data_IF_997251659423
#
_entry.id   IF_997251659423
#
_cell.length_a   1.000
_cell.length_b   1.000
_cell.length_c   1.000
_cell.angle_alpha   90.00
_cell.angle_beta   90.00
_cell.angle_gamma   90.00
#
_symmetry.space_group_name_H-M   'P 1'
#
loop_
_entity.id
_entity.type
_entity.pdbx_description
1 polymer ?
#
# COMPACT_ATOMS: atom_id res chain seq x y z
N UNK A 1 -10.55 13.40 -7.78
CA UNK A 1 -9.41 14.59 -8.26
C UNK A 1 -10.34 15.63 -9.36
N UNK A 2 -10.72 16.56 -9.16
CA UNK A 2 -12.03 17.10 -8.94
C UNK A 2 -11.93 18.41 -10.47
N UNK A 3 -12.71 18.81 -11.39
CA UNK A 3 -12.05 20.03 -12.41
C UNK A 3 -11.93 21.38 -12.34
N UNK A 4 -11.95 21.47 -10.87
CA UNK A 4 -11.72 23.13 -9.75
C UNK A 4 -10.01 22.59 -10.24
N UNK A 5 -9.05 21.90 -9.95
CA UNK A 5 -8.07 21.84 -10.33
C UNK A 5 -7.43 22.77 -11.51
N UNK A 6 -7.83 22.16 -12.72
CA UNK A 6 -7.47 23.67 -14.09
C UNK A 6 -8.04 24.55 -13.79
N UNK A 7 -9.36 24.82 -13.85
CA UNK A 7 -9.75 26.53 -13.46
C UNK A 7 -9.10 26.99 -12.21
N UNK A 8 -7.81 26.63 -11.35
CA UNK A 8 -6.93 26.77 -10.51
C UNK A 8 -5.87 27.44 -11.49
N UNK A 9 -5.17 26.88 -12.03
CA UNK A 9 -4.11 26.91 -12.87
C UNK A 9 -3.98 27.83 -14.31
N UNK A 10 -5.47 27.59 -14.50
CA UNK A 10 -5.80 28.37 -15.61
C UNK A 10 -5.88 30.32 -15.14
N UNK A 11 -6.41 30.25 -14.37
CA UNK A 11 -6.57 31.53 -13.19
C UNK A 11 -5.42 31.88 -12.61
N UNK A 12 -4.14 31.24 -12.31
CA UNK A 12 -2.84 31.76 -12.28
C UNK A 12 -2.13 32.18 -13.23
N UNK A 13 -1.93 31.50 -14.25
CA UNK A 13 -1.78 32.25 -15.70
C UNK A 13 -2.12 33.50 -16.20
N UNK A 14 -3.08 33.40 -16.19
CA UNK A 14 -4.06 34.76 -16.49
C UNK A 14 -3.52 36.14 -15.41
N UNK A 15 -2.83 35.96 -14.59
CA UNK A 15 -2.89 36.90 -13.51
C UNK A 15 -1.32 37.73 -13.76
N UNK A 16 -0.77 37.08 -14.59
CA UNK A 16 0.72 38.12 -14.87
C UNK A 16 0.23 39.17 -15.79
N UNK A 17 0.42 40.64 -15.30
CA UNK A 17 -0.05 41.97 -16.32
C UNK A 17 1.04 42.35 -16.73
N UNK A 18 1.59 41.60 -18.20
CA UNK A 18 2.39 42.27 -19.13
C UNK A 18 2.14 41.37 -20.94
N UNK A 19 1.76 42.39 -21.75
CA UNK A 19 2.10 42.11 -23.19
C UNK A 19 0.58 41.50 -23.64
N UNK A 20 -0.62 41.56 -23.15
CA UNK A 20 -1.70 40.84 -23.79
C UNK A 20 -1.99 40.95 -24.72
N UNK A 21 -1.88 42.01 -25.75
CA UNK A 21 -2.74 42.33 -26.60
C UNK A 21 -2.03 42.60 -28.06
N UNK A 22 -0.98 41.42 -28.54
CA UNK A 22 -0.31 41.37 -29.50
C UNK A 22 -0.32 39.78 -29.87
N UNK A 23 -0.71 39.18 -28.76
CA UNK A 23 0.08 37.95 -28.53
C UNK A 23 -1.48 36.47 -28.65
N UNK A 24 -2.45 36.77 -29.14
CA UNK A 24 -3.57 36.32 -28.31
C UNK A 24 -4.16 35.23 -29.08
N UNK A 25 -3.72 34.94 -30.75
CA UNK A 25 -3.78 33.76 -31.16
C UNK A 25 -2.89 32.94 -31.31
N UNK A 26 -1.86 32.95 -30.85
CA UNK A 26 -0.50 32.39 -30.91
C UNK A 26 -0.33 31.49 -29.53
N UNK A 27 -0.82 31.92 -28.21
CA UNK A 27 -0.75 31.46 -27.20
C UNK A 27 -1.75 30.56 -26.99
N UNK A 28 -2.88 30.60 -27.60
CA UNK A 28 -3.87 29.59 -27.16
C UNK A 28 -3.62 28.06 -28.13
N UNK A 29 -2.68 28.03 -29.08
CA UNK A 29 -2.30 26.61 -29.57
C UNK A 29 -1.13 26.43 -28.97
N UNK A 30 -0.15 26.89 -28.05
CA UNK A 30 0.53 25.86 -27.24
C UNK A 30 0.34 25.47 -25.46
N UNK A 31 -0.98 26.42 -25.46
CA UNK A 31 -1.71 25.59 -24.34
C UNK A 31 -2.21 24.30 -24.44
N UNK A 32 -2.88 24.04 -25.33
CA UNK A 32 -3.26 22.74 -25.79
C UNK A 32 -2.42 22.01 -25.39
N UNK A 33 -1.06 21.49 -26.29
CA UNK A 33 -0.43 20.97 -25.86
C UNK A 33 0.18 20.23 -24.87
N UNK A 34 0.51 21.59 -24.20
CA UNK A 34 0.62 21.66 -22.57
C UNK A 34 -0.19 20.70 -21.87
N UNK A 35 -1.49 21.30 -22.19
CA UNK A 35 -2.82 20.98 -21.17
C UNK A 35 -3.15 19.14 -21.76
N UNK A 36 -2.73 18.89 -22.77
CA UNK A 36 -2.93 17.65 -23.16
C UNK A 36 -1.78 16.51 -22.53
N UNK A 37 -0.79 17.20 -22.35
CA UNK A 37 0.57 16.32 -21.77
C UNK A 37 0.58 16.54 -20.63
N UNK A 38 -0.44 17.16 -19.59
CA UNK A 38 -0.94 17.31 -18.29
C UNK A 38 -1.71 16.34 -17.57
N UNK A 39 -2.53 16.08 -18.97
CA UNK A 39 -4.22 15.26 -18.95
C UNK A 39 -3.20 13.89 -18.94
N UNK A 40 -2.17 13.78 -19.71
CA UNK A 40 -2.06 12.51 -19.86
C UNK A 40 -0.69 11.75 -18.95
N UNK A 41 -0.29 12.65 -18.52
CA UNK A 41 0.95 12.29 -17.29
C UNK A 41 0.04 12.28 -16.43
N UNK A 42 -1.32 12.55 -15.85
CA UNK A 42 -2.25 12.43 -14.41
C UNK A 42 -2.91 10.93 -15.37
N UNK A 43 -3.51 10.10 -16.23
CA UNK A 43 -3.45 9.14 -16.59
C UNK A 43 -2.46 8.28 -16.18
N UNK A 44 -1.04 8.24 -17.13
CA UNK A 44 0.12 7.97 -16.16
C UNK A 44 0.12 7.15 -15.01
N UNK A 45 -0.24 8.51 -14.41
CA UNK A 45 0.34 8.38 -12.68
C UNK A 45 -0.94 7.53 -12.20
N UNK A 46 -2.09 7.75 -12.45
CA UNK A 46 -3.23 7.33 -12.24
C UNK A 46 -3.16 5.51 -12.29
N UNK A 47 -2.57 5.01 -13.81
CA UNK A 47 -2.64 3.98 -13.92
C UNK A 47 -1.26 3.06 -13.27
N UNK A 48 -0.64 4.49 -12.72
CA UNK A 48 0.75 3.28 -12.01
C UNK A 48 1.91 2.66 -12.90
N UNK A 49 1.57 3.49 -14.17
CA UNK A 49 2.45 3.06 -15.06
C UNK A 49 3.73 3.57 -15.01
N UNK A 50 5.34 3.02 -15.59
CA UNK A 50 6.30 3.65 -15.32
C UNK A 50 6.57 4.63 -16.79
N UNK A 51 7.23 6.19 -16.37
CA UNK A 51 7.11 7.39 -16.57
C UNK A 51 7.37 7.00 -18.48
N UNK A 52 8.02 6.43 -18.69
CA UNK A 52 9.00 6.12 -20.20
C UNK A 52 7.85 5.83 -20.89
N UNK A 53 6.46 5.22 -20.52
CA UNK A 53 5.32 4.79 -21.24
C UNK A 53 5.04 5.90 -22.23
N UNK A 54 5.36 7.21 -21.71
CA UNK A 54 4.74 8.31 -22.49
C UNK A 54 5.38 8.21 -23.99
N UNK A 55 6.87 8.33 -24.00
CA UNK A 55 7.46 8.24 -24.88
C UNK A 55 7.28 6.85 -25.79
N UNK A 56 7.84 5.71 -24.92
CA UNK A 56 7.51 4.70 -25.92
C UNK A 56 6.46 4.11 -26.52
N UNK A 57 5.23 4.49 -25.63
CA UNK A 57 4.30 4.26 -26.48
C UNK A 57 3.11 4.87 -26.98
N UNK A 58 3.01 5.97 -26.06
CA UNK A 58 1.75 6.93 -25.89
C UNK A 58 2.18 7.45 -27.02
N UNK A 59 3.24 8.48 -27.34
CA UNK A 59 3.25 9.39 -28.48
C UNK A 59 3.38 8.94 -30.17
N UNK A 60 3.97 7.76 -29.91
CA UNK A 60 4.08 6.41 -31.12
C UNK A 60 2.72 6.18 -31.30
N UNK A 61 1.49 5.94 -30.56
CA UNK A 61 0.31 5.25 -30.77
C UNK A 61 -0.65 7.12 -31.39
N UNK A 62 -0.50 7.82 -30.59
CA UNK A 62 -1.29 8.69 -30.89
C UNK A 62 -0.49 9.49 -32.43
N UNK A 63 0.99 9.40 -32.70
CA UNK A 63 0.94 9.70 -34.06
C UNK A 63 0.86 8.56 -35.19
N UNK A 64 -0.24 7.70 -34.94
CA UNK A 64 -0.15 6.51 -35.84
C UNK A 64 -2.28 6.81 -36.25
N UNK A 65 -2.64 7.41 -35.04
CA UNK A 65 -4.16 7.60 -34.76
C UNK A 65 -4.09 9.35 -35.82
N UNK A 66 -3.15 10.05 -35.80
CA UNK A 66 -3.13 11.21 -36.58
C UNK A 66 -2.99 11.07 -37.96
N UNK A 67 -1.81 9.90 -38.09
CA UNK A 67 -1.75 9.76 -39.50
C UNK A 67 -2.87 9.22 -40.31
N UNK A 68 -3.26 8.38 -39.59
CA UNK A 68 -4.17 7.02 -41.02
C UNK A 68 -5.70 7.48 -39.91
N UNK A 69 -6.03 8.43 -39.31
CA UNK A 69 -7.52 8.07 -39.06
C UNK A 69 -7.72 9.43 -39.53
N UNK A 70 -7.21 10.63 -39.12
CA UNK A 70 -7.43 12.23 -39.57
C UNK A 70 -6.80 12.41 -40.54
N UNK A 71 -5.85 11.50 -41.36
CA UNK A 71 -5.23 12.26 -42.54
C UNK A 71 -4.50 13.35 -42.78
N UNK A 72 -4.11 13.45 -41.26
CA UNK A 72 -3.01 15.25 -40.83
C UNK A 72 -1.48 14.73 -40.94
N UNK A 73 -1.05 15.92 -41.01
CA UNK A 73 0.91 15.81 -40.61
C UNK A 73 0.72 15.88 -39.03
N UNK A 74 1.14 14.61 -38.25
CA UNK A 74 1.40 14.71 -36.97
C UNK A 74 2.73 15.43 -36.22
N UNK A 75 3.09 15.74 -37.24
CA UNK A 75 4.68 16.08 -36.40
C UNK A 75 4.71 17.46 -35.38
N UNK A 76 4.07 18.45 -36.63
CA UNK A 76 4.17 19.57 -35.79
C UNK A 76 2.84 19.80 -34.50
N UNK A 77 2.14 18.50 -34.25
CA UNK A 77 1.28 18.16 -33.29
C UNK A 77 2.00 17.56 -32.06
N UNK A 78 2.45 16.77 -32.18
CA UNK A 78 3.30 15.84 -31.66
C UNK A 78 4.39 16.77 -30.38
N UNK A 79 5.17 17.28 -31.38
CA UNK A 79 5.99 18.17 -31.11
C UNK A 79 5.66 18.49 -29.46
N UNK A 80 4.39 19.69 -29.96
CA UNK A 80 3.75 20.10 -28.53
C UNK A 80 3.52 19.14 -27.46
N UNK A 81 3.34 18.19 -27.32
CA UNK A 81 3.25 16.79 -26.50
C UNK A 81 4.09 16.53 -25.94
N UNK A 82 4.81 17.36 -24.87
CA UNK A 82 6.00 16.95 -23.92
C UNK A 82 6.04 15.81 -23.24
N UNK A 83 6.29 14.41 -23.84
CA UNK A 83 5.71 13.23 -22.68
C UNK A 83 7.07 12.34 -22.47
N UNK A 84 7.92 13.01 -22.44
CA UNK A 84 9.88 12.41 -22.13
C UNK A 84 9.55 11.91 -20.47
N UNK A 85 10.55 10.74 -20.34
CA UNK A 85 10.36 10.35 -19.32
C UNK A 85 10.61 11.61 -18.13
N UNK A 86 11.57 12.45 -18.02
CA UNK A 86 11.89 13.85 -17.35
C UNK A 86 10.25 14.47 -16.91
N UNK A 87 10.50 14.84 -18.68
CA UNK A 87 8.24 15.53 -18.50
C UNK A 87 7.42 15.02 -17.66
N UNK A 88 7.24 13.97 -17.81
CA UNK A 88 6.35 12.95 -16.98
C UNK A 88 6.81 13.34 -15.66
N UNK A 89 7.64 12.99 -15.42
CA UNK A 89 8.12 13.07 -13.59
C UNK A 89 7.81 14.23 -13.61
N UNK A 90 8.53 14.99 -14.03
CA UNK A 90 8.26 16.49 -13.41
C UNK A 90 6.90 17.09 -13.60
N UNK A 91 5.65 16.67 -13.91
CA UNK A 91 4.53 17.03 -14.32
C UNK A 91 3.79 16.25 -13.11
N UNK A 92 4.24 15.11 -13.01
CA UNK A 92 3.42 14.29 -11.36
C UNK A 92 4.20 15.04 -10.17
N UNK A 93 5.15 15.49 -10.17
CA UNK A 93 5.65 15.94 -9.41
C UNK A 93 4.81 17.33 -8.78
N UNK A 94 4.78 18.62 -10.09
CA UNK A 94 4.50 19.45 -9.93
C UNK A 94 2.48 19.40 -9.63
N UNK A 95 2.04 18.50 -10.40
CA UNK A 95 0.69 17.97 -9.56
C UNK A 95 0.25 17.35 -7.83
N UNK A 96 1.63 16.80 -8.23
CA UNK A 96 1.51 16.14 -6.47
C UNK A 96 1.85 17.48 -5.60
N UNK A 97 2.71 18.12 -5.86
CA UNK A 97 3.16 19.39 -5.00
C UNK A 97 2.01 20.47 -4.66
N UNK A 98 1.31 20.47 -5.85
CA UNK A 98 -0.20 21.59 -5.91
C UNK A 98 -1.14 20.87 -5.13
N UNK A 99 -1.37 19.24 -5.27
CA UNK A 99 -2.31 18.59 -4.59
C UNK A 99 -2.01 18.78 -2.73
N UNK A 100 -0.67 18.53 -2.61
CA UNK A 100 -0.36 18.67 -1.37
C UNK A 100 -0.48 19.72 -0.67
N UNK A 101 -0.36 21.36 -1.20
CA UNK A 101 -0.31 22.36 -0.99
C UNK A 101 -1.80 22.69 -0.22
N UNK A 102 -2.55 22.61 -1.16
CA UNK A 102 -4.14 22.81 -1.22
C UNK A 102 -4.31 21.42 0.00
N UNK A 103 -4.03 20.65 -0.15
CA UNK A 103 -4.61 19.94 1.39
C UNK A 103 -3.77 20.46 3.02
N UNK A 104 -2.90 21.24 3.14
CA UNK A 104 -2.11 21.58 3.98
C UNK A 104 -2.77 23.21 3.96
N UNK A 105 -3.38 23.82 2.90
CA UNK A 105 -4.60 24.88 3.14
C UNK A 105 -5.46 24.44 3.83
N UNK A 106 -6.22 23.30 3.43
CA UNK A 106 -7.53 22.91 4.05
C UNK A 106 -7.23 22.19 5.47
N UNK A 107 -5.90 21.85 6.00
CA UNK A 107 -6.33 21.31 7.52
C UNK A 107 -5.78 22.39 8.02
N UNK A 108 -4.81 23.05 7.89
CA UNK A 108 -5.11 24.49 8.51
C UNK A 108 -6.68 25.15 9.06
N UNK A 109 -6.86 25.20 8.46
CA UNK A 109 -8.64 25.29 8.90
C UNK A 109 -9.40 24.43 9.72
N UNK A 110 -9.18 22.84 9.26
CA UNK A 110 -10.19 21.96 9.44
C UNK A 110 -9.73 21.07 10.80
N UNK A 111 -10.52 20.61 11.28
CA UNK A 111 -10.40 19.61 11.89
C UNK A 111 -10.14 17.99 11.29
N UNK A 112 -9.20 17.16 11.61
CA UNK A 112 -8.69 15.74 11.12
C UNK A 112 -8.20 14.99 11.85
N UNK A 113 -8.17 13.62 11.81
CA UNK A 113 -7.97 12.43 12.30
C UNK A 113 -6.31 12.23 11.08
N UNK A 114 -5.78 11.60 12.14
CA UNK A 114 -4.26 11.16 11.64
C UNK A 114 -4.17 9.88 11.35
N UNK A 115 -3.51 8.88 10.39
CA UNK A 115 -3.38 7.61 10.85
C UNK A 115 -1.76 7.53 10.12
N UNK A 116 -0.90 7.07 11.47
CA UNK A 116 0.58 6.87 10.91
C UNK A 116 0.51 5.24 11.19
N UNK A 117 1.70 4.90 10.09
CA UNK A 117 2.34 3.61 9.63
C UNK A 117 3.55 3.71 9.39
N UNK A 118 4.37 2.36 9.49
CA UNK A 118 5.94 2.41 9.40
C UNK A 118 5.99 1.37 8.15
N UNK A 119 6.73 1.99 6.92
CA UNK A 119 7.04 0.53 5.94
C UNK A 119 8.54 0.99 5.97
N UNK A 120 9.31 -0.92 6.06
CA UNK A 120 10.81 -0.49 5.18
C UNK A 120 10.71 -0.74 3.56
N UNK A 121 11.39 -0.18 3.73
CA UNK A 121 12.07 -0.26 1.98
C UNK A 121 13.11 -1.25 1.74
N UNK A 122 13.79 -2.04 0.84
CA UNK A 122 14.48 -3.12 0.35
C UNK A 122 15.72 -3.11 0.56
N UNK A 123 15.99 -1.59 0.95
CA UNK A 123 17.24 -0.91 1.36
C UNK A 123 17.29 -1.10 2.82
N UNK A 124 16.53 -1.05 3.50
CA UNK A 124 16.37 -1.47 5.21
C UNK A 124 15.96 -0.13 5.81
N UNK A 125 15.69 1.10 4.63
CA UNK A 125 15.23 2.21 5.00
C UNK A 125 13.60 2.15 5.51
N UNK A 126 13.78 3.04 7.03
CA UNK A 126 12.48 3.32 7.46
C UNK A 126 11.37 3.93 6.62
N UNK A 127 10.21 4.11 6.32
CA UNK A 127 9.37 5.03 5.73
C UNK A 127 8.42 5.72 6.66
N UNK A 128 8.03 6.65 7.04
CA UNK A 128 7.09 6.80 7.47
C UNK A 128 5.64 7.35 6.98
N UNK A 129 4.33 6.64 6.84
CA UNK A 129 3.42 7.20 6.15
C UNK A 129 2.22 7.62 6.73
N UNK A 130 2.20 8.98 6.56
CA UNK A 130 1.02 9.88 7.05
C UNK A 130 -0.01 9.86 6.64
N UNK A 131 -1.19 9.68 6.79
CA UNK A 131 -2.61 9.33 6.40
C UNK A 131 -3.71 10.53 6.47
N UNK A 132 -4.25 10.82 6.21
CA UNK A 132 -4.92 12.44 6.76
C UNK A 132 -6.71 11.57 6.84
N UNK A 133 -7.42 12.00 7.51
CA UNK A 133 -9.01 11.39 7.76
C UNK A 133 -9.58 12.62 7.80
N UNK A 134 -10.39 13.32 7.23
CA UNK A 134 -10.99 14.53 7.28
C UNK A 134 -12.82 14.42 6.88
N UNK A 135 -13.74 15.46 7.09
CA UNK A 135 -14.80 15.60 6.21
C UNK A 135 -14.53 17.14 5.56
N UNK A 136 -15.15 16.44 4.15
CA UNK A 136 -15.42 17.35 3.15
C UNK A 136 -16.81 17.36 2.39
N UNK A 137 -17.67 18.49 2.41
CA UNK A 137 -18.97 18.21 1.69
C UNK A 137 -19.89 17.15 2.40
N UNK A 138 -19.66 16.71 3.44
CA UNK A 138 -20.52 15.86 4.32
C UNK A 138 -19.74 14.39 3.92
N UNK A 139 -18.58 14.37 3.28
CA UNK A 139 -18.03 13.06 2.73
C UNK A 139 -16.87 12.36 3.72
N UNK A 140 -16.70 11.48 3.89
CA UNK A 140 -15.38 11.09 4.90
C UNK A 140 -14.84 10.82 3.56
N UNK A 141 -13.27 11.95 3.42
CA UNK A 141 -12.46 12.07 2.30
C UNK A 141 -11.15 11.33 3.25
N UNK A 142 -9.90 10.57 2.89
CA UNK A 142 -8.87 10.87 3.09
C UNK A 142 -7.72 10.55 2.19
N UNK A 143 -6.67 10.86 2.39
CA UNK A 143 -5.49 11.20 1.57
C UNK A 143 -4.13 10.60 2.49
N UNK A 144 -3.20 11.09 1.51
CA UNK A 144 -1.26 10.69 1.73
C UNK A 144 -1.33 12.46 2.42
N UNK A 145 -0.64 12.25 3.46
CA UNK A 145 0.10 13.63 3.71
C UNK A 145 1.19 14.02 3.52
N UNK A 146 2.07 12.78 4.02
CA UNK A 146 3.45 12.65 4.22
C UNK A 146 4.05 11.13 3.84
N UNK A 147 4.82 10.73 3.04
CA UNK A 147 6.05 9.93 3.07
C UNK A 147 6.88 10.57 3.65
N UNK A 148 7.94 10.02 4.52
CA UNK A 148 8.93 10.50 5.18
C UNK A 148 10.43 9.57 5.26
N UNK A 149 11.33 9.28 4.76
CA UNK A 149 12.58 8.52 5.60
C UNK A 149 12.60 9.11 7.07
N UNK A 150 12.63 8.32 7.72
CA UNK A 150 13.18 8.17 9.31
C UNK A 150 14.80 7.83 9.52
N UNK A 151 15.57 8.70 9.56
CA UNK A 151 16.80 8.78 9.50
C UNK A 151 17.61 8.28 10.64
N UNK A 152 16.93 8.10 11.74
CA UNK A 152 17.44 7.26 13.11
C UNK A 152 17.07 6.39 13.25
N UNK A 153 15.92 6.09 14.24
CA UNK A 153 15.17 5.51 14.65
C UNK A 153 13.51 5.79 14.43
N UNK A 154 12.50 4.26 14.47
CA UNK A 154 11.22 4.09 14.63
C UNK A 154 10.45 4.42 15.91
N UNK A 155 11.23 5.02 16.81
CA UNK A 155 10.69 5.23 18.14
C UNK A 155 9.54 5.92 18.10
N UNK A 156 8.95 6.35 18.84
CA UNK A 156 7.08 7.69 18.72
C UNK A 156 7.68 9.17 18.75
N UNK A 157 9.36 8.83 19.74
CA UNK A 157 9.76 10.62 19.72
C UNK A 157 9.93 11.13 18.37
N UNK A 158 10.93 10.39 18.11
CA UNK A 158 11.41 10.59 16.36
C UNK A 158 10.30 10.55 15.50
N UNK A 159 9.45 9.70 15.14
CA UNK A 159 7.93 10.09 14.63
C UNK A 159 7.84 11.09 14.90
N UNK A 160 7.46 11.62 16.28
CA UNK A 160 6.73 12.75 16.90
C UNK A 160 7.44 13.72 16.06
N UNK A 161 8.69 14.14 16.17
CA UNK A 161 9.31 15.44 15.48
C UNK A 161 8.96 15.08 14.44
N UNK A 162 9.55 14.22 13.93
CA UNK A 162 9.13 14.63 11.97
C UNK A 162 7.80 14.45 11.54
N UNK A 163 6.60 14.83 12.41
CA UNK A 163 5.12 15.23 12.02
C UNK A 163 5.50 16.57 12.72
N UNK A 164 5.97 17.22 13.71
CA UNK A 164 5.81 18.60 14.45
C UNK A 164 7.02 19.55 13.50
N UNK A 165 7.84 18.90 12.98
CA UNK A 165 8.55 19.72 11.92
C UNK A 165 8.14 19.88 10.81
N UNK A 166 7.15 18.85 10.36
CA UNK A 166 6.58 19.53 8.62
C UNK A 166 4.87 19.93 9.74
N UNK A 167 4.68 19.71 10.43
CA UNK A 167 3.52 20.90 10.77
C UNK A 167 3.68 22.40 10.77
N UNK A 168 5.13 22.25 11.69
CA UNK A 168 5.26 23.77 11.69
C UNK A 168 5.94 24.50 10.60
N UNK A 169 6.34 23.61 9.64
CA UNK A 169 6.83 24.12 8.25
C UNK A 169 5.89 23.92 7.41
N UNK A 170 4.53 23.79 7.69
CA UNK A 170 3.01 23.98 6.98
C UNK A 170 2.06 24.98 7.35
N UNK A 171 2.34 25.02 8.55
CA UNK A 171 1.85 26.20 9.66
C UNK A 171 0.29 25.46 9.81
N UNK A 172 0.28 24.32 10.17
CA UNK A 172 -0.60 23.05 10.53
C UNK A 172 -0.63 23.34 11.78
N UNK A 173 -1.69 23.49 12.49
CA UNK A 173 -2.50 23.81 13.81
C UNK A 173 -2.44 22.16 14.40
N UNK A 174 -1.40 22.01 15.48
CA UNK A 174 -1.16 20.87 16.05
C UNK A 174 -2.63 20.27 16.39
N UNK A 175 -3.17 21.26 17.43
CA UNK A 175 -4.71 21.57 18.06
C UNK A 175 -5.73 21.03 16.83
N UNK A 176 -5.47 20.78 15.84
CA UNK A 176 -6.65 20.20 14.77
C UNK A 176 -6.93 18.87 14.60
N UNK A 177 -6.14 18.66 14.95
CA UNK A 177 -5.95 16.80 15.05
C UNK A 177 -6.85 16.16 16.42
N UNK A 178 -7.72 15.55 15.68
CA UNK A 178 -8.58 15.20 16.27
C UNK A 178 -8.44 13.94 17.52
N UNK A 179 -7.78 12.69 16.62
CA UNK A 179 -7.56 11.58 17.24
C UNK A 179 -6.30 10.86 15.79
N UNK A 180 -5.57 10.00 16.62
CA UNK A 180 -4.32 9.66 15.71
C UNK A 180 -4.19 8.27 16.21
N UNK A 181 -4.62 7.78 14.65
CA UNK A 181 -4.25 5.96 14.64
C UNK A 181 -2.94 5.37 14.62
N UNK A 182 -2.35 4.69 15.80
CA UNK A 182 -0.87 3.58 15.58
C UNK A 182 -1.02 2.71 15.43
N UNK A 183 -0.31 1.54 15.06
CA UNK A 183 0.26 0.49 15.14
C UNK A 183 0.68 -0.22 16.49
N UNK A 184 1.06 1.23 18.10
CA UNK A 184 1.06 0.81 19.36
C UNK A 184 2.04 1.24 20.14
N UNK A 185 2.33 2.57 19.26
CA UNK A 185 3.31 3.50 19.18
C UNK A 185 2.79 4.30 21.04
N UNK A 186 2.85 4.44 21.88
CA UNK A 186 2.42 5.45 22.94
C UNK A 186 2.73 6.39 23.03
N UNK A 187 3.93 7.05 22.48
CA UNK A 187 4.48 7.97 22.58
C UNK A 187 3.80 8.89 21.66
N UNK A 188 2.90 8.95 20.63
CA UNK A 188 1.93 9.99 20.35
C UNK A 188 1.42 10.49 21.17
N UNK A 189 0.53 9.79 21.85
CA UNK A 189 -0.15 10.06 23.21
C UNK A 189 0.09 10.68 24.23
N UNK A 190 1.55 11.04 24.31
CA UNK A 190 1.98 11.63 25.22
C UNK A 190 2.05 13.00 25.23
N UNK A 191 2.46 13.30 23.91
CA UNK A 191 2.66 14.31 23.28
C UNK A 191 1.77 15.48 22.72
N UNK A 192 0.72 15.14 22.13
CA UNK A 192 -0.49 15.74 21.94
C UNK A 192 -1.52 16.25 23.07
N UNK A 193 -1.59 16.67 24.19
CA UNK A 193 -2.80 16.82 25.24
C UNK A 193 -4.03 16.65 24.27
N UNK A 194 -4.86 15.94 25.03
CA UNK A 194 -6.04 15.83 24.18
C UNK A 194 -6.66 15.35 23.23
N UNK A 195 -6.07 14.70 22.74
CA UNK A 195 -6.10 13.69 20.94
C UNK A 195 -6.12 12.02 21.67
N UNK A 196 -7.49 11.91 20.91
CA UNK A 196 -8.41 10.61 21.03
C UNK A 196 -6.93 10.00 20.22
N UNK A 197 -5.80 9.03 21.22
CA UNK A 197 -5.25 8.06 20.83
C UNK A 197 -5.97 6.66 20.55
N UNK A 198 -6.27 5.45 18.75
CA UNK A 198 -6.54 4.19 18.58
C UNK A 198 -5.44 3.83 18.19
N UNK A 199 -5.63 2.55 18.67
CA UNK A 199 -4.90 1.52 18.56
C UNK A 199 -5.06 0.67 17.05
N UNK A 200 -4.26 0.81 15.97
CA UNK A 200 -4.69 0.17 14.85
C UNK A 200 -4.91 -1.08 15.47
N UNK A 201 -6.20 -1.43 14.88
CA UNK A 201 -7.41 -2.81 15.03
C UNK A 201 -6.21 -4.10 14.49
N UNK A 202 -6.15 -3.93 13.57
CA UNK A 202 -5.56 -5.20 12.36
C UNK A 202 -3.99 -5.65 13.44
N UNK A 203 -3.34 -4.33 13.99
CA UNK A 203 -1.86 -4.90 14.79
C UNK A 203 -2.59 -5.15 16.46
N UNK A 204 -3.69 -4.46 16.83
CA UNK A 204 -4.19 -5.36 18.11
C UNK A 204 -4.52 -7.13 17.91
N UNK A 205 -5.06 -7.37 16.75
CA UNK A 205 -5.61 -8.25 16.40
C UNK A 205 -4.41 -9.34 16.24
N UNK A 206 -3.23 -8.92 15.59
CA UNK A 206 -1.78 -9.26 15.49
C UNK A 206 -1.39 -9.51 16.87
N UNK A 207 -1.20 -9.16 17.96
CA UNK A 207 -0.94 -9.23 19.52
C UNK A 207 -2.12 -10.33 19.52
N UNK A 208 -3.03 -10.40 20.13
CA UNK A 208 -4.27 -11.35 20.40
C UNK A 208 -3.29 -12.72 19.27
N UNK A 209 -3.53 -12.90 18.08
CA UNK A 209 -3.31 -14.53 17.85
C UNK A 209 -1.65 -14.40 18.09
N UNK A 210 -0.74 -14.43 18.90
CA UNK A 210 0.77 -14.47 18.87
C UNK A 210 0.38 -15.10 20.04
N UNK A 211 -0.62 -15.31 21.23
CA UNK A 211 -1.28 -16.35 21.87
C UNK A 211 -1.69 -17.89 21.51
N UNK A 212 -0.65 -18.45 20.95
CA UNK A 212 -1.16 -19.83 20.26
C UNK A 212 -0.56 -20.37 21.31
N UNK A 213 -1.86 -22.00 21.84
CA UNK A 213 -0.33 -22.78 22.84
C UNK A 213 0.46 -23.48 22.21
N UNK A 214 0.87 -23.89 23.37
CA UNK A 214 2.58 -24.55 23.12
C UNK A 214 2.47 -25.54 21.92
N UNK A 215 1.31 -26.48 21.64
CA UNK A 215 1.14 -27.74 20.79
C UNK A 215 1.22 -26.44 19.37
N UNK A 216 0.61 -25.73 19.19
CA UNK A 216 0.11 -24.71 17.85
C UNK A 216 1.29 -24.26 17.01
N UNK A 217 2.19 -23.61 18.49
CA UNK A 217 3.43 -22.92 18.12
C UNK A 217 4.26 -23.97 17.81
N UNK A 218 4.20 -25.19 18.03
CA UNK A 218 5.45 -25.90 17.82
C UNK A 218 5.09 -26.38 16.14
N UNK A 219 3.79 -26.55 15.79
CA UNK A 219 3.41 -27.04 14.68
C UNK A 219 3.90 -26.26 13.92
N UNK A 220 3.56 -24.78 14.23
CA UNK A 220 4.25 -23.48 13.28
C UNK A 220 5.76 -23.21 12.77
N UNK A 221 6.52 -23.96 14.06
CA UNK A 221 7.82 -23.66 14.17
C UNK A 221 8.29 -25.18 12.76
N UNK A 222 7.91 -26.41 12.73
CA UNK A 222 7.90 -27.24 12.03
C UNK A 222 7.66 -26.65 10.65
N UNK A 223 6.39 -26.21 10.33
CA UNK A 223 6.26 -25.67 8.64
C UNK A 223 7.50 -24.69 8.59
N UNK A 224 7.79 -23.60 9.24
CA UNK A 224 8.61 -22.62 9.33
C UNK A 224 10.16 -23.35 8.93
N UNK A 225 10.16 -24.40 9.55
CA UNK A 225 11.88 -25.34 9.51
C UNK A 225 11.72 -25.84 8.18
N UNK A 226 10.41 -26.33 7.51
CA UNK A 226 10.84 -26.93 6.81
C UNK A 226 10.55 -25.92 5.12
N UNK A 227 10.24 -24.71 5.46
CA UNK A 227 10.11 -23.41 4.09
C UNK A 227 11.26 -22.93 4.33
N UNK A 228 12.34 -22.82 5.47
CA UNK A 228 13.52 -22.49 5.48
C UNK A 228 14.31 -23.67 4.77
N UNK A 229 14.33 -24.80 4.97
CA UNK A 229 15.23 -25.82 4.67
C UNK A 229 15.36 -26.08 2.60
N UNK A 230 14.16 -25.67 2.47
CA UNK A 230 13.66 -26.05 1.16
C UNK A 230 14.27 -24.17 0.21
N UNK A 231 13.65 -22.93 0.82
CA UNK A 231 14.14 -21.47 0.30
C UNK A 231 15.34 -21.09 0.59
N UNK A 232 16.04 -21.51 1.25
CA UNK A 232 17.29 -20.94 1.97
C UNK A 232 18.31 -21.60 0.57
N UNK A 233 18.07 -22.45 0.20
CA UNK A 233 18.99 -23.05 -0.86
C UNK A 233 19.09 -22.95 -1.84
N UNK A 234 19.13 -22.52 -2.75
CA UNK A 234 18.45 -22.00 -4.19
C UNK A 234 18.87 -23.64 -5.24
N UNK A 235 19.54 -24.55 -4.92
CA UNK A 235 19.50 -25.59 -5.19
C UNK A 235 17.77 -26.31 -5.22
N UNK A 236 17.79 -26.73 -3.41
CA UNK A 236 17.00 -27.25 -2.82
C UNK A 236 15.45 -26.66 -3.44
N UNK A 237 14.96 -24.66 -3.88
CA UNK A 237 14.48 -24.19 -4.37
C UNK A 237 13.86 -24.71 -5.44
N UNK A 238 15.18 -25.03 -6.58
CA UNK A 238 14.79 -25.12 -7.87
C UNK A 238 14.07 -26.57 -8.12
N UNK A 239 15.08 -27.76 -7.26
CA UNK A 239 14.93 -29.26 -7.18
C UNK A 239 12.65 -28.96 -6.88
N UNK A 240 12.40 -28.62 -5.87
CA UNK A 240 11.43 -28.35 -5.13
C UNK A 240 10.80 -27.61 -6.46
N UNK A 241 10.62 -26.82 -7.14
CA UNK A 241 9.74 -26.35 -8.10
C UNK A 241 9.84 -27.27 -9.32
N UNK A 242 10.92 -28.22 -9.38
CA UNK A 242 10.90 -29.23 -10.26
C UNK A 242 9.80 -30.36 -10.00
N UNK A 243 9.91 -31.02 -8.96
CA UNK A 243 8.92 -31.74 -7.99
C UNK A 243 7.60 -31.42 -8.45
N UNK A 244 7.38 -30.21 -7.25
CA UNK A 244 6.20 -29.69 -7.78
C UNK A 244 5.19 -29.58 -9.52
N UNK A 245 6.36 -29.53 -9.96
CA UNK A 245 5.79 -29.30 -11.48
C UNK A 245 5.42 -31.42 -12.13
N UNK A 246 6.34 -31.68 -11.61
CA UNK A 246 5.98 -33.36 -11.77
C UNK A 246 5.22 -33.92 -11.02
N UNK A 247 4.90 -33.40 -10.00
CA UNK A 247 3.35 -33.59 -9.06
C UNK A 247 2.12 -32.99 -9.89
N UNK A 248 2.06 -32.12 -10.52
CA UNK A 248 1.14 -31.27 -11.31
C UNK A 248 0.49 -30.56 -10.13
N UNK A 249 0.95 -29.91 -9.38
CA UNK A 249 0.83 -28.61 -8.67
C UNK A 249 0.07 -27.55 -9.16
N UNK A 250 -0.70 -26.66 -8.81
CA UNK A 250 -1.20 -25.61 -8.75
C UNK A 250 -0.05 -24.80 -8.80
N UNK A 251 0.88 -24.86 -7.72
CA UNK A 251 1.85 -23.83 -7.10
C UNK A 251 2.76 -24.64 -7.27
N UNK A 252 4.13 -23.56 -8.14
CA UNK A 252 5.39 -24.39 -7.93
C UNK A 252 5.80 -23.77 -7.22
N UNK A 253 5.97 -22.87 -5.99
CA UNK A 253 6.93 -22.29 -5.10
C UNK A 253 5.61 -22.54 -3.80
N UNK A 254 6.56 -22.44 -2.63
CA UNK A 254 6.79 -21.70 -0.80
C UNK A 254 6.68 -20.37 -1.00
N UNK A 255 5.96 -20.06 -0.05
CA UNK A 255 5.95 -18.50 0.13
C UNK A 255 6.88 -18.37 1.55
N UNK A 256 7.98 -17.79 1.64
CA UNK A 256 8.77 -16.92 2.95
C UNK A 256 7.49 -16.24 3.54
N UNK A 257 7.89 -17.09 5.30
CA UNK A 257 7.45 -16.16 5.75
C UNK A 257 8.23 -14.82 6.14
N UNK A 258 7.76 -13.45 5.90
CA UNK A 258 7.89 -12.45 6.23
C UNK A 258 7.13 -12.19 7.52
N UNK A 259 8.38 -11.81 8.42
CA UNK A 259 7.44 -11.49 10.17
C UNK A 259 6.87 -10.20 10.25
N UNK A 260 6.99 -9.04 8.92
CA UNK A 260 7.06 -7.81 8.89
C UNK A 260 4.90 -7.64 8.43
N UNK A 261 4.29 -8.90 8.01
CA UNK A 261 3.23 -8.83 7.53
C UNK A 261 2.11 -9.88 7.46
N UNK A 262 1.06 -10.32 8.51
CA UNK A 262 0.37 -11.05 8.38
C UNK A 262 -0.19 -11.93 7.90
N UNK A 263 -0.84 -10.94 6.34
CA UNK A 263 -1.22 -11.43 4.87
C UNK A 263 -0.47 -12.82 4.70
N UNK A 264 1.08 -12.77 5.07
CA UNK A 264 1.81 -13.54 4.37
C UNK A 264 2.15 -14.76 5.63
N UNK A 265 1.65 -14.36 6.37
CA UNK A 265 1.99 -16.12 7.18
C UNK A 265 0.58 -16.77 7.05
N UNK A 266 -0.72 -16.55 6.68
CA UNK A 266 -2.10 -17.34 6.31
C UNK A 266 -1.96 -17.67 4.92
N UNK A 267 -1.20 -16.78 3.96
CA UNK A 267 -0.74 -16.92 2.99
C UNK A 267 0.14 -18.41 2.54
N UNK A 268 0.92 -18.25 3.49
CA UNK A 268 2.24 -18.78 3.88
C UNK A 268 1.87 -20.66 4.18
N UNK A 269 1.05 -20.43 5.07
CA UNK A 269 0.17 -21.92 5.80
C UNK A 269 -0.99 -22.05 4.95
N UNK A 270 -1.40 -21.48 3.87
CA UNK A 270 -2.48 -22.20 2.76
C UNK A 270 -1.93 -22.78 1.54
N UNK A 271 -0.65 -21.92 1.49
CA UNK A 271 0.38 -22.86 0.48
C UNK A 271 1.31 -23.77 0.52
N UNK A 272 1.95 -24.06 1.88
CA UNK A 272 2.31 -25.13 2.30
C UNK A 272 1.39 -26.36 2.49
N UNK A 273 0.06 -25.91 3.20
CA UNK A 273 -0.67 -26.83 3.06
C UNK A 273 -0.91 -27.73 1.34
N UNK A 274 -1.06 -26.88 1.18
CA UNK A 274 -1.70 -27.22 -0.94
C UNK A 274 -0.45 -28.19 -1.36
N UNK A 275 0.59 -27.71 -0.69
CA UNK A 275 1.81 -28.73 -1.05
C UNK A 275 2.42 -29.44 -0.30
N UNK A 276 1.44 -29.85 0.52
CA UNK A 276 2.13 -30.69 2.10
C UNK A 276 2.39 -31.83 1.64
N UNK A 277 2.21 -32.96 0.68
CA UNK A 277 2.52 -34.23 0.42
C UNK A 277 3.71 -34.25 -0.32
N UNK A 278 3.76 -32.86 -1.41
CA UNK A 278 5.25 -32.57 -2.28
C UNK A 278 6.67 -32.34 -1.63
N UNK A 279 6.09 -31.45 0.15
CA UNK A 279 6.31 -31.10 0.97
C UNK A 279 7.50 -32.30 1.96
N UNK A 280 6.56 -33.81 1.75
CA UNK A 280 6.58 -34.29 1.93
C UNK A 280 7.95 -35.34 1.63
N UNK A 281 7.24 -35.42 0.60
CA UNK A 281 8.53 -36.43 -0.82
C UNK A 281 9.65 -35.60 -0.57
N UNK A 282 10.05 -34.06 -0.87
CA UNK A 282 10.64 -33.74 -1.05
C UNK A 282 11.61 -34.39 0.29
N UNK A 283 11.27 -34.23 1.59
CA UNK A 283 11.83 -33.81 2.98
C UNK A 283 12.55 -35.41 3.45
N UNK A 284 11.89 -36.62 2.34
CA UNK A 284 12.12 -38.44 2.97
C UNK A 284 13.58 -37.82 2.61
N UNK A 285 14.46 -37.91 1.30
CA UNK A 285 15.81 -37.65 1.15
C UNK A 285 16.52 -36.58 1.86
N UNK A 286 15.89 -35.49 2.67
CA UNK A 286 16.98 -34.29 3.38
C UNK A 286 16.84 -34.36 4.17
N UNK A 287 15.39 -34.80 5.02
CA UNK A 287 15.30 -34.38 6.52
C UNK A 287 13.87 -35.22 7.27
N UNK A 288 14.35 -36.57 7.71
CA UNK A 288 13.41 -37.62 7.84
C UNK A 288 12.69 -37.29 9.10
N UNK A 289 13.64 -36.68 10.25
CA UNK A 289 12.80 -36.20 11.43
C UNK A 289 12.08 -35.62 11.60
N UNK A 290 11.99 -34.29 10.59
CA UNK A 290 11.24 -33.14 9.91
C UNK A 290 9.95 -33.56 9.53
N UNK A 291 10.26 -34.54 8.71
CA UNK A 291 8.95 -35.39 7.75
C UNK A 291 8.32 -36.01 8.88
N UNK A 292 8.80 -36.48 9.60
CA UNK A 292 7.94 -36.88 10.22
C UNK A 292 7.16 -36.76 11.86
N UNK A 293 7.46 -35.32 11.74
CA UNK A 293 7.28 -34.19 12.64
C UNK A 293 5.69 -33.62 12.00
N UNK A 294 6.07 -33.17 10.84
CA UNK A 294 5.12 -32.50 10.14
C UNK A 294 3.96 -33.52 9.77
N UNK A 295 4.05 -34.74 9.50
CA UNK A 295 3.22 -36.36 9.76
C UNK A 295 2.20 -35.93 11.06
N UNK A 296 3.49 -36.05 12.28
CA UNK A 296 2.46 -36.52 13.70
C UNK A 296 1.99 -34.98 13.52
N UNK A 297 1.93 -34.26 13.06
CA UNK A 297 1.42 -32.63 13.27
C UNK A 297 -0.12 -32.20 12.40
N UNK A 298 -0.10 -32.92 11.23
CA UNK A 298 -0.93 -32.79 9.98
C UNK A 298 -2.21 -32.07 10.48
N UNK A 299 -2.76 -32.72 11.35
CA UNK A 299 -3.89 -32.00 11.73
C UNK A 299 -3.84 -30.60 12.38
N UNK A 300 -2.82 -30.49 13.30
CA UNK A 300 -2.63 -29.27 13.75
C UNK A 300 -2.27 -28.01 13.12
N UNK A 301 -1.63 -28.27 11.63
CA UNK A 301 -1.03 -27.74 10.33
C UNK A 301 -2.19 -27.20 9.70
N UNK A 302 -3.20 -28.50 9.49
CA UNK A 302 -4.46 -28.00 8.86
C UNK A 302 -5.39 -27.42 9.59
N UNK A 303 -5.50 -27.18 10.68
CA UNK A 303 -6.33 -26.27 11.71
C UNK A 303 -6.15 -25.20 11.67
N UNK A 304 -4.13 -24.86 11.69
CA UNK A 304 -3.99 -23.24 11.83
C UNK A 304 -3.88 -22.70 10.34
N UNK A 305 -4.00 -23.67 9.29
CA UNK A 305 -4.05 -22.86 8.02
C UNK A 305 -5.56 -22.52 8.19
N UNK A 306 -6.67 -23.19 8.71
CA UNK A 306 -7.95 -22.64 7.89
C UNK A 306 -8.21 -21.42 9.20
N UNK A 307 -7.73 -21.61 10.35
CA UNK A 307 -7.90 -20.33 11.57
C UNK A 307 -6.66 -19.17 10.68
N UNK A 308 -6.03 -19.43 10.05
CA UNK A 308 -5.27 -18.15 9.69
C UNK A 308 -6.00 -17.57 8.52
N UNK A 309 -6.78 -18.49 7.61
CA UNK A 309 -7.47 -18.08 6.57
C UNK A 309 -8.56 -17.28 7.25
N UNK A 310 -9.10 -17.68 7.80
CA UNK A 310 -10.32 -16.90 8.85
C UNK A 310 -10.04 -15.38 9.26
N UNK A 311 -8.61 -15.41 9.98
CA UNK A 311 -8.06 -14.28 10.28
C UNK A 311 -7.83 -13.40 8.88
N UNK A 312 -7.37 -14.05 8.03
CA UNK A 312 -6.92 -12.95 6.67
C UNK A 312 -8.32 -13.00 6.30
N UNK A 313 -9.49 -13.41 5.99
CA UNK A 313 -10.58 -13.02 5.60
C UNK A 313 -11.07 -11.64 6.09
N UNK A 314 -11.38 -11.95 7.58
CA UNK A 314 -11.29 -10.83 8.50
C UNK A 314 -10.68 -9.28 8.58
N UNK A 315 -9.27 -9.57 8.81
CA UNK A 315 -8.65 -8.65 8.28
C UNK A 315 -8.60 -7.59 7.06
N UNK A 316 -8.61 -8.82 6.16
CA UNK A 316 -8.90 -8.08 4.68
C UNK A 316 -10.40 -6.63 4.78
N UNK A 317 -11.01 -7.51 5.68
CA UNK A 317 -12.14 -6.67 5.67
C UNK A 317 -12.51 -5.43 6.86
N UNK A 318 -10.69 -5.25 7.39
CA UNK A 318 -10.05 -4.23 8.03
C UNK A 318 -9.57 -3.36 7.59
N UNK A 319 -9.00 -3.61 5.90
CA UNK A 319 -8.62 -2.28 4.78
C UNK A 319 -9.77 -2.10 4.15
N UNK A 320 -8.86 -0.88 3.92
CA UNK A 320 -10.09 0.04 3.24
C UNK A 320 -10.35 1.21 3.01
N UNK A 321 -10.61 2.33 2.63
CA UNK A 321 -11.24 3.48 2.65
C UNK A 321 -12.50 4.13 3.25
N UNK A 322 -13.14 3.13 3.27
CA UNK A 322 -14.77 3.30 3.68
C UNK A 322 -15.14 2.69 5.06
N UNK A 323 -13.98 2.54 5.95
CA UNK A 323 -14.07 1.66 7.14
C UNK A 323 -14.44 2.76 8.02
N UNK A 324 -15.55 2.68 9.06
CA UNK A 324 -15.45 3.64 9.98
C UNK A 324 -15.63 2.97 11.52
N UNK A 325 -14.95 3.08 12.87
CA UNK A 325 -15.22 2.83 13.92
C UNK A 325 -16.55 1.47 14.32
N UNK A 326 -17.81 2.33 13.58
CA UNK A 326 -19.17 1.68 13.72
C UNK A 326 -18.61 -0.07 12.44
N UNK A 327 -18.11 0.33 11.12
CA UNK A 327 -17.97 -0.87 10.54
C UNK A 327 -17.13 -1.79 11.18
N UNK A 328 -15.84 -1.44 11.68
CA UNK A 328 -14.92 -1.83 12.14
C UNK A 328 -15.59 -2.89 13.63
N UNK A 329 -16.30 -1.93 14.52
CA UNK A 329 -17.02 -2.95 15.83
C UNK A 329 -17.48 -3.75 14.90
N UNK A 330 -18.43 -3.73 13.98
CA UNK A 330 -19.56 -5.06 13.56
C UNK A 330 -18.82 -5.82 12.82
N UNK A 331 -17.22 -5.92 12.20
CA UNK A 331 -16.09 -6.90 11.67
C UNK A 331 -15.94 -7.63 12.84
N UNK A 332 -15.51 -7.33 14.00
CA UNK A 332 -14.54 -7.86 14.93
C UNK A 332 -16.10 -8.22 15.62
N UNK A 333 -16.95 -7.89 15.84
CA UNK A 333 -18.05 -8.26 16.76
C UNK A 333 -18.37 -9.81 15.78
N UNK A 334 -19.02 -9.63 14.45
CA UNK A 334 -19.45 -10.60 13.63
C UNK A 334 -18.02 -11.93 13.45
N UNK A 335 -16.40 -11.90 13.79
CA UNK A 335 -16.03 -12.12 13.54
C UNK A 335 -15.67 -12.94 14.94
N UNK A 336 -15.92 -12.80 16.11
CA UNK A 336 -15.96 -13.27 17.56
C UNK A 336 -16.90 -14.33 17.81
N UNK A 337 -18.49 -13.86 16.85
CA UNK A 337 -19.47 -14.92 16.84
C UNK A 337 -18.79 -16.09 15.97
N UNK A 338 -18.21 -15.49 14.94
CA UNK A 338 -18.38 -16.68 13.74
C UNK A 338 -16.93 -17.91 14.66
N UNK A 339 -15.75 -17.33 15.21
CA UNK A 339 -14.66 -17.92 16.55
C UNK A 339 -15.80 -18.63 17.25
N UNK A 340 -16.69 -18.39 17.84
CA UNK A 340 -17.60 -19.50 19.02
C UNK A 340 -18.29 -20.20 18.08
N UNK A 341 -18.95 -20.47 17.00
CA UNK A 341 -18.99 -21.27 16.17
C UNK A 341 -18.21 -22.14 15.44
N UNK A 342 -16.82 -21.85 15.35
CA UNK A 342 -16.25 -22.55 14.90
C UNK A 342 -15.58 -23.23 16.33
N UNK A 343 -15.35 -23.03 16.97
CA UNK A 343 -14.78 -23.81 18.97
C UNK A 343 -15.74 -24.70 18.56
N UNK A 344 -16.92 -24.45 18.12
CA UNK A 344 -18.09 -26.18 18.00
C UNK A 344 -18.14 -26.81 17.21
N UNK A 345 -17.41 -26.48 16.19
CA UNK A 345 -17.57 -27.26 14.83
C UNK A 345 -16.31 -27.90 14.41
N UNK A 346 -15.40 -27.25 14.91
CA UNK A 346 -13.73 -27.56 14.86
C UNK A 346 -13.14 -28.91 15.56
N UNK A 347 -13.89 -30.14 15.43
CA UNK A 347 -13.84 -31.37 16.39
C UNK A 347 -12.36 -32.31 15.30
#
# INVERSE_FOLDING_TARGET
MDLFHFQTIEKKFLKEPALVNMFSTTLKQDDDGLRASYNISLLIANSGKPHTIGEELILPAINEVINTVLDKPAFDNIKKIPLSNNTEQRRIDEMAQSVKELLCEFLEATKFSIQLDESTLPGNEALLLVYVRFVKEEKICQELLLAKNLMTDTQGESIYHTLEEFFKEKEIPMCNILSVATDGAPAMKKTVPNVLAVHCVIHLQHLVNTNLSERLHKSLHYVISAINKIKNNSLNDRLFRLLCTENDEDSNQLLFQTEVRWLSKGACLDRFYKLFDSVLEFLKTKDDILRSNLINYRSDIAYLTDLFKKFNETNLQLQGDDLNLMKTKNIISAFLLKLLMYKRNLG
#
